data_IF_269117551159
#
_entry.id   IF_269117551159
#
_cell.length_a   1.000
_cell.length_b   1.000
_cell.length_c   1.000
_cell.angle_alpha   90.00
_cell.angle_beta   90.00
_cell.angle_gamma   90.00
#
_symmetry.space_group_name_H-M   'P 1'
#
loop_
_entity.id
_entity.type
_entity.pdbx_description
1 polymer ?
#
# COMPACT_ATOMS: atom_id res chain seq x y z
N UNK A 1 -20.13 0.13 62.38
CA UNK A 1 -18.66 -1.10 62.33
C UNK A 1 -18.77 -1.67 61.08
N UNK A 2 -17.86 -1.25 60.38
CA UNK A 2 -16.51 -0.41 59.96
C UNK A 2 -15.95 -0.59 58.91
N UNK A 3 -15.85 0.51 58.01
CA UNK A 3 -15.12 0.81 56.83
C UNK A 3 -13.70 0.91 56.59
N UNK A 4 -13.43 -0.48 56.35
CA UNK A 4 -12.40 -0.92 55.47
C UNK A 4 -11.70 -0.34 54.58
N UNK A 5 -10.86 0.68 54.97
CA UNK A 5 -10.24 1.48 54.19
C UNK A 5 -9.00 0.85 53.75
N UNK A 6 -8.74 0.71 52.09
CA UNK A 6 -7.78 0.18 51.64
C UNK A 6 -6.62 1.17 51.62
N UNK A 7 -5.24 1.04 51.96
CA UNK A 7 -3.75 1.79 52.27
C UNK A 7 -3.68 2.30 51.13
N UNK A 8 -3.07 3.38 50.58
CA UNK A 8 -2.99 3.84 49.45
C UNK A 8 -1.32 3.54 49.15
N UNK A 9 -0.66 2.45 49.92
CA UNK A 9 0.53 2.16 49.71
C UNK A 9 0.90 0.62 48.97
N UNK A 10 -0.05 0.55 48.14
CA UNK A 10 -0.26 -0.87 47.18
C UNK A 10 -0.07 -1.06 45.48
N UNK A 11 -0.13 0.72 45.11
CA UNK A 11 -0.04 1.38 43.56
C UNK A 11 0.84 1.51 43.15
N UNK A 12 2.21 1.21 43.80
CA UNK A 12 3.31 1.69 43.66
C UNK A 12 5.10 0.66 42.54
N UNK A 13 4.40 -0.65 42.47
CA UNK A 13 5.05 -1.74 41.95
C UNK A 13 4.73 -2.42 41.08
N UNK A 14 4.38 -1.80 39.72
CA UNK A 14 3.62 -2.18 37.99
C UNK A 14 3.80 -1.99 37.37
N UNK A 15 5.20 -0.93 37.34
CA UNK A 15 5.79 -0.20 35.83
C UNK A 15 6.80 -0.30 35.98
N UNK A 16 7.56 -1.36 35.68
CA UNK A 16 9.10 -1.60 35.31
C UNK A 16 9.07 -2.82 34.23
N UNK A 17 7.87 -3.11 33.74
CA UNK A 17 8.36 -4.37 32.60
C UNK A 17 8.46 -3.41 31.32
N UNK A 18 9.12 -3.00 31.09
CA UNK A 18 8.80 -2.16 29.58
C UNK A 18 8.47 -3.75 28.91
N UNK A 19 7.21 -3.23 27.88
CA UNK A 19 7.06 -4.28 26.86
C UNK A 19 8.20 -4.10 25.63
N UNK A 20 8.67 -4.79 26.10
CA UNK A 20 9.66 -5.49 24.74
C UNK A 20 8.64 -5.34 24.00
N UNK A 21 8.26 -4.69 22.81
CA UNK A 21 7.69 -5.81 21.50
C UNK A 21 8.44 -6.62 20.94
N UNK A 22 7.66 -8.03 21.43
CA UNK A 22 8.64 -8.44 20.11
C UNK A 22 7.49 -8.43 18.98
N UNK A 23 8.19 -7.58 18.48
CA UNK A 23 7.63 -7.30 16.89
C UNK A 23 7.62 -9.12 16.27
N UNK A 24 6.55 -9.41 15.86
CA UNK A 24 6.58 -10.79 15.11
C UNK A 24 7.63 -10.39 13.72
N UNK A 25 8.64 -11.28 13.22
CA UNK A 25 9.44 -11.32 12.36
C UNK A 25 8.31 -10.98 10.73
N UNK A 26 8.58 -10.05 9.98
CA UNK A 26 7.81 -10.02 8.73
C UNK A 26 8.17 -11.51 8.32
N UNK A 27 6.88 -11.58 7.08
CA UNK A 27 6.49 -12.59 6.58
C UNK A 27 8.04 -12.73 5.30
N UNK A 28 8.98 -13.24 5.56
CA UNK A 28 9.51 -13.42 3.89
C UNK A 28 8.58 -13.60 2.86
N UNK A 29 7.98 -13.97 2.85
CA UNK A 29 7.13 -14.58 1.27
C UNK A 29 6.31 -13.53 0.97
N UNK A 30 5.93 -12.41 1.83
CA UNK A 30 5.35 -11.43 1.79
C UNK A 30 6.02 -10.72 0.53
N UNK A 31 5.34 -10.42 -0.93
CA UNK A 31 6.33 -9.63 -1.94
C UNK A 31 6.42 -7.97 -1.38
N UNK A 32 6.05 -6.95 -0.70
CA UNK A 32 6.22 -6.17 -0.34
C UNK A 32 7.66 -5.70 1.40
N UNK A 33 7.81 -7.51 1.46
CA UNK A 33 9.07 -7.33 2.45
C UNK A 33 10.57 -7.45 1.51
N UNK A 34 11.11 -6.25 2.03
CA UNK A 34 12.23 -6.37 1.09
C UNK A 34 13.51 -6.16 2.06
N UNK A 35 14.74 -6.50 1.76
CA UNK A 35 15.90 -7.35 2.62
C UNK A 35 16.67 -6.16 2.75
N UNK A 36 17.58 -5.53 3.58
CA UNK A 36 18.28 -4.68 3.55
C UNK A 36 19.84 -5.22 4.09
N UNK A 37 20.94 -4.86 4.09
CA UNK A 37 22.21 -4.84 4.47
C UNK A 37 22.59 -3.85 5.96
N UNK A 38 22.62 -4.64 6.79
CA UNK A 38 23.03 -3.46 8.20
C UNK A 38 24.28 -3.78 8.46
N UNK A 39 24.97 -2.64 8.73
CA UNK A 39 27.06 -2.74 9.27
C UNK A 39 26.75 -3.05 11.16
N UNK A 40 27.36 -4.12 11.54
CA UNK A 40 27.60 -4.26 12.85
C UNK A 40 29.51 -4.42 13.16
N UNK A 41 29.52 -3.76 14.28
CA UNK A 41 30.86 -4.05 14.59
C UNK A 41 31.10 -5.34 15.67
N UNK A 42 32.10 -6.25 15.38
CA UNK A 42 32.62 -7.41 15.78
C UNK A 42 33.88 -7.20 16.18
N UNK A 43 34.18 -7.59 17.79
CA UNK A 43 35.52 -7.83 17.92
C UNK A 43 35.88 -8.98 17.74
N UNK A 44 37.21 -8.68 17.04
CA UNK A 44 38.35 -10.09 16.07
C UNK A 44 39.48 -10.05 16.94
N UNK A 45 39.65 -11.44 17.08
CA UNK A 45 41.41 -11.46 17.63
C UNK A 45 42.53 -11.47 16.11
N UNK A 46 43.13 -10.31 16.47
CA UNK A 46 43.96 -9.92 15.52
C UNK A 46 45.62 -10.23 15.61
N UNK A 47 46.13 -11.67 15.14
CA UNK A 47 47.68 -11.41 15.20
C UNK A 47 48.40 -10.56 14.51
N UNK A 48 49.14 -9.73 15.53
CA UNK A 48 50.52 -8.81 15.18
C UNK A 48 51.77 -9.07 15.55
N UNK A 49 52.85 -8.44 14.85
CA UNK A 49 54.01 -8.25 15.02
C UNK A 49 54.54 -7.71 16.39
N UNK A 50 54.39 -8.50 17.58
CA UNK A 50 55.18 -7.75 18.82
C UNK A 50 56.88 -7.51 18.84
N UNK A 51 57.21 -6.63 18.58
CA UNK A 51 59.19 -6.43 18.95
C UNK A 51 59.38 -6.78 19.94
N UNK A 52 60.40 -7.70 20.19
CA UNK A 52 61.37 -7.46 21.43
C UNK A 52 62.74 -7.54 21.25
N UNK A 53 63.52 -6.89 21.79
CA UNK A 53 65.29 -7.14 22.04
C UNK A 53 65.68 -8.50 21.66
N UNK A 54 66.60 -9.29 21.56
CA UNK A 54 66.88 -10.10 21.52
C UNK A 54 68.66 -10.29 21.29
N UNK A 55 69.25 -10.19 23.10
CA UNK A 55 70.21 -10.37 23.11
C UNK A 55 71.00 -11.48 22.65
N UNK A 56 71.75 -11.62 21.88
CA UNK A 56 72.96 -12.27 21.45
C UNK A 56 74.57 -11.89 21.97
N UNK A 57 75.22 -12.75 22.07
CA UNK A 57 76.90 -12.51 22.72
C UNK A 57 78.43 -12.51 21.33
N UNK A 58 78.45 -11.59 20.75
CA UNK A 58 79.85 -11.99 19.67
C UNK A 58 80.95 -11.65 20.39
N UNK A 59 81.95 -12.35 19.48
CA UNK A 59 83.15 -11.94 20.01
C UNK A 59 83.74 -10.84 19.69
N UNK A 60 84.24 -9.97 20.53
CA UNK A 60 84.96 -8.86 20.24
C UNK A 60 86.32 -8.43 20.36
N UNK A 61 86.83 -7.78 19.47
CA UNK A 61 88.18 -7.78 18.74
C UNK A 61 89.44 -7.03 20.05
N UNK A 62 88.76 -6.60 21.51
CA UNK A 62 89.65 -6.05 22.38
C UNK A 62 89.79 -6.52 23.36
N UNK A 63 90.74 -6.71 23.67
CA UNK A 63 91.56 -7.46 24.83
C UNK A 63 91.46 -7.73 26.76
N UNK A 64 91.10 -6.35 26.68
CA UNK A 64 90.89 -6.12 27.94
C UNK A 64 90.12 -6.25 28.83
N UNK A 65 88.59 -6.58 28.14
CA UNK A 65 87.68 -7.01 28.85
C UNK A 65 87.01 -8.43 27.91
N UNK A 66 87.48 -9.23 29.01
CA UNK A 66 86.14 -10.79 29.14
C UNK A 66 85.39 -10.73 27.65
N UNK A 67 85.57 -12.15 26.45
CA UNK A 67 86.09 -11.09 24.67
C UNK A 67 84.20 -11.77 24.54
N UNK A 68 83.47 -11.24 25.08
CA UNK A 68 82.18 -11.44 24.37
C UNK A 68 81.24 -10.21 24.56
N UNK A 69 80.61 -9.15 23.61
CA UNK A 69 80.09 -8.18 23.14
C UNK A 69 79.26 -8.60 23.78
N UNK A 70 77.79 -7.60 23.65
CA UNK A 70 76.57 -7.98 23.82
C UNK A 70 75.84 -7.06 22.69
N UNK A 71 75.11 -7.74 21.95
CA UNK A 71 74.81 -7.48 20.25
C UNK A 71 73.07 -7.28 20.64
N UNK A 72 72.64 -6.48 20.67
CA UNK A 72 70.79 -6.39 20.16
C UNK A 72 70.27 -6.55 18.86
N UNK A 73 69.66 -6.93 18.62
CA UNK A 73 68.98 -6.86 17.54
C UNK A 73 67.07 -7.04 17.99
N UNK A 74 66.37 -6.24 17.16
CA UNK A 74 64.81 -6.32 17.12
C UNK A 74 64.43 -7.67 16.58
N UNK A 75 64.09 -8.35 17.17
CA UNK A 75 63.11 -9.69 16.72
C UNK A 75 61.50 -9.42 16.98
N UNK A 76 60.94 -10.26 16.27
CA UNK A 76 59.77 -9.64 16.16
C UNK A 76 58.95 -11.39 16.64
N UNK A 77 57.79 -11.51 17.65
CA UNK A 77 57.05 -12.77 18.22
C UNK A 77 55.71 -12.16 17.83
N UNK A 78 54.76 -13.29 17.34
CA UNK A 78 53.59 -13.56 17.40
C UNK A 78 52.94 -12.90 18.80
N UNK A 79 51.91 -12.05 18.35
CA UNK A 79 51.19 -11.25 19.68
C UNK A 79 49.80 -11.10 19.36
N UNK A 80 48.45 -11.50 20.36
CA UNK A 80 47.42 -10.91 19.51
C UNK A 80 46.58 -9.97 20.24
N UNK A 81 45.29 -9.00 19.64
CA UNK A 81 44.87 -7.88 20.02
C UNK A 81 43.43 -8.12 19.81
N UNK A 82 42.90 -7.50 20.58
CA UNK A 82 41.12 -7.64 19.59
C UNK A 82 41.23 -6.36 18.82
N UNK A 83 41.09 -6.51 17.43
CA UNK A 83 40.84 -5.73 17.05
C UNK A 83 39.09 -5.69 16.51
N UNK A 84 38.86 -4.32 15.98
CA UNK A 84 36.92 -3.94 15.73
C UNK A 84 37.19 -4.06 14.33
N UNK A 85 35.92 -5.34 13.64
CA UNK A 85 36.07 -5.40 12.45
C UNK A 85 34.49 -5.09 11.65
N UNK A 86 33.95 -4.46 10.61
CA UNK A 86 32.86 -3.94 10.52
C UNK A 86 32.18 -5.67 9.46
N UNK A 87 31.54 -6.06 10.50
CA UNK A 87 30.27 -7.17 9.62
C UNK A 87 29.27 -6.85 8.75
N UNK A 88 28.88 -7.50 7.97
CA UNK A 88 27.32 -7.70 7.49
C UNK A 88 26.36 -8.59 7.58
N UNK A 89 25.10 -7.99 7.97
CA UNK A 89 24.09 -8.99 8.07
C UNK A 89 22.80 -8.55 7.57
N UNK A 90 22.10 -9.09 6.93
CA UNK A 90 20.63 -9.29 6.41
C UNK A 90 19.22 -8.87 7.11
N UNK A 91 18.78 -7.82 7.38
CA UNK A 91 17.73 -7.87 8.03
C UNK A 91 16.39 -7.37 6.80
N UNK A 92 15.16 -7.94 7.03
CA UNK A 92 14.12 -8.06 6.33
C UNK A 92 13.67 -6.84 6.58
N UNK A 93 12.68 -5.98 5.79
CA UNK A 93 12.25 -4.70 6.75
C UNK A 93 11.10 -4.40 5.47
N UNK A 94 10.11 -3.74 5.19
CA UNK A 94 9.19 -2.92 4.32
C UNK A 94 9.47 -2.18 3.92
N UNK A 95 9.67 -2.48 2.09
CA UNK A 95 10.09 -1.88 0.56
C UNK A 95 9.41 -0.62 1.28
N UNK A 96 10.24 0.44 0.77
CA UNK A 96 10.33 2.14 0.25
C UNK A 96 8.33 1.82 0.06
N UNK A 97 7.91 2.74 0.88
CA UNK A 97 6.39 3.44 0.64
C UNK A 97 5.15 2.45 1.27
N UNK A 98 5.97 1.49 2.22
CA UNK A 98 5.25 0.82 2.72
C UNK A 98 5.34 0.57 4.48
N UNK A 99 4.49 0.56 4.96
CA UNK A 99 5.11 0.39 6.93
C UNK A 99 4.59 -0.85 7.47
N UNK A 100 4.92 -1.12 8.65
CA UNK A 100 5.26 -2.41 9.48
C UNK A 100 3.68 -2.39 10.27
N UNK A 101 2.29 -2.92 9.72
CA UNK A 101 1.64 -3.14 11.16
C UNK A 101 1.52 -4.89 11.26
N UNK A 102 2.52 -4.87 12.48
CA UNK A 102 2.03 -6.21 13.03
C UNK A 102 3.48 -7.01 12.27
N UNK A 103 3.17 -8.51 11.15
CA UNK A 103 3.83 -8.97 10.54
C UNK A 103 3.76 -8.85 8.92
N UNK A 104 2.60 -7.53 8.66
CA UNK A 104 2.42 -7.27 7.39
C UNK A 104 2.62 -5.55 6.85
N UNK A 105 3.24 -5.61 5.57
CA UNK A 105 3.38 -4.35 5.28
C UNK A 105 2.60 -3.95 4.47
N UNK A 106 2.00 -2.77 5.20
CA UNK A 106 0.77 -1.78 4.52
C UNK A 106 1.28 -0.49 3.70
N UNK A 107 0.39 -0.67 2.66
CA UNK A 107 1.17 0.66 1.49
C UNK A 107 0.84 1.97 2.49
N UNK A 108 1.77 2.62 2.14
CA UNK A 108 1.36 3.71 2.67
C UNK A 108 0.68 5.04 1.49
N UNK A 109 -0.51 5.59 1.56
CA UNK A 109 -1.11 6.45 0.84
C UNK A 109 -1.00 8.00 1.61
N UNK A 110 -0.23 9.31 0.83
CA UNK A 110 -0.20 10.59 1.38
C UNK A 110 -1.56 10.83 1.47
N UNK A 111 -2.24 10.71 0.14
CA UNK A 111 -3.73 10.99 0.70
C UNK A 111 -4.70 9.83 1.09
N UNK A 112 -5.48 10.16 1.68
CA UNK A 112 -6.42 9.21 1.99
C UNK A 112 -7.57 8.84 0.83
N UNK A 113 -7.87 7.56 0.49
CA UNK A 113 -8.44 6.74 -0.51
C UNK A 113 -9.64 7.09 0.07
N UNK A 114 -10.45 8.38 -0.35
CA UNK A 114 -12.01 8.89 0.61
C UNK A 114 -13.12 7.61 0.00
N UNK A 115 -13.26 7.33 -1.23
CA UNK A 115 -14.33 6.13 -1.24
C UNK A 115 -12.88 4.94 -2.41
N UNK A 116 -12.41 4.15 -1.13
CA UNK A 116 -11.41 3.24 -1.66
C UNK A 116 -10.86 2.81 -0.76
N UNK A 117 -9.41 1.82 -0.99
CA UNK A 117 -8.54 1.59 -0.21
C UNK A 117 -7.05 1.39 -1.30
N UNK A 118 -5.93 1.75 0.25
CA UNK A 118 -4.52 2.17 -0.28
C UNK A 118 -4.18 0.33 -0.84
N UNK A 119 -3.76 0.51 -2.36
CA UNK A 119 -3.14 -0.61 -2.56
C UNK A 119 -1.55 -0.76 -2.95
N UNK A 120 -1.51 -0.11 -3.47
CA UNK A 120 0.16 0.40 -3.40
C UNK A 120 0.85 1.86 -2.69
N UNK A 121 1.88 1.86 -2.74
CA UNK A 121 2.42 3.38 -2.11
C UNK A 121 1.95 4.40 -3.10
N UNK A 122 0.92 5.64 -2.71
CA UNK A 122 0.36 6.37 -3.01
C UNK A 122 -0.93 5.68 -4.18
N UNK A 123 -0.99 4.75 -4.33
CA UNK A 123 -2.38 4.33 -5.34
C UNK A 123 -2.85 3.77 -4.64
N UNK A 124 -4.65 4.62 -4.88
CA UNK A 124 -5.80 3.91 -4.75
C UNK A 124 -6.61 2.73 -5.46
N UNK A 125 -7.20 1.66 -4.72
CA UNK A 125 -8.55 1.43 -5.91
C UNK A 125 -9.72 1.95 -5.23
N UNK A 126 -10.09 2.30 -6.25
CA UNK A 126 -11.75 3.20 -6.02
C UNK A 126 -12.94 2.09 -6.36
N UNK A 127 -13.87 2.45 -4.83
CA UNK A 127 -15.52 1.90 -5.23
C UNK A 127 -15.64 2.27 -6.65
N UNK A 128 -16.55 1.14 -7.16
CA UNK A 128 -17.51 1.30 -7.95
C UNK A 128 -18.19 2.78 -7.87
N UNK A 129 -18.11 3.66 -8.93
CA UNK A 129 -18.80 4.96 -8.74
C UNK A 129 -18.19 5.96 -8.73
N UNK A 130 -17.16 6.11 -8.28
CA UNK A 130 -15.87 6.93 -7.70
C UNK A 130 -14.61 6.68 -8.98
N UNK A 131 -13.43 7.71 -8.80
CA UNK A 131 -12.80 8.15 -9.60
C UNK A 131 -11.80 9.30 -8.91
N UNK A 132 -10.66 9.61 -10.15
CA UNK A 132 -9.67 10.73 -9.02
C UNK A 132 -8.76 9.64 -8.60
N UNK A 133 -7.67 10.15 -8.53
CA UNK A 133 -6.20 9.87 -7.76
C UNK A 133 -6.71 9.37 -6.33
N UNK A 134 -7.68 10.13 -5.60
CA UNK A 134 -7.70 10.14 -4.06
C UNK A 134 -9.28 9.31 -4.06
N UNK A 135 -9.57 9.31 -5.17
CA UNK A 135 -11.25 8.31 -5.05
C UNK A 135 -12.49 9.37 -4.37
N UNK A 136 -12.62 10.92 -4.68
CA UNK A 136 -12.70 11.60 -3.78
C UNK A 136 -14.07 12.45 -4.93
N UNK A 137 -13.67 12.24 -6.51
CA UNK A 137 -14.77 12.55 -7.66
C UNK A 137 -15.46 11.31 -8.07
N UNK A 138 -17.14 11.63 -8.03
CA UNK A 138 -17.61 10.59 -8.54
C UNK A 138 -17.78 10.59 -9.83
N UNK A 139 -18.20 9.64 -10.74
CA UNK A 139 -18.15 9.63 -11.86
C UNK A 139 -19.11 10.78 -12.49
N UNK A 140 -18.75 11.00 -14.09
CA UNK A 140 -19.51 11.73 -14.63
C UNK A 140 -20.32 11.06 -15.49
N UNK A 141 -21.71 11.38 -16.13
CA UNK A 141 -22.80 10.85 -16.55
C UNK A 141 -22.04 9.56 -17.72
N UNK A 142 -20.99 9.92 -18.07
CA UNK A 142 -20.61 8.82 -19.45
C UNK A 142 -19.67 8.14 -18.92
N UNK A 143 -19.50 7.78 -17.62
CA UNK A 143 -18.43 6.58 -17.04
C UNK A 143 -19.19 6.12 -16.06
N UNK A 144 -18.47 4.97 -15.51
CA UNK A 144 -19.04 4.36 -14.82
C UNK A 144 -17.73 2.88 -14.10
N UNK A 145 -17.97 2.18 -12.79
CA UNK A 145 -17.59 1.54 -12.47
C UNK A 145 -16.24 1.94 -11.36
N UNK A 146 -15.20 1.31 -11.31
CA UNK A 146 -13.91 1.67 -10.04
C UNK A 146 -13.31 2.54 -11.18
N UNK A 147 -12.39 3.76 -10.50
CA UNK A 147 -11.55 4.51 -11.68
C UNK A 147 -12.91 5.39 -12.50
N UNK A 148 -13.85 5.43 -12.40
CA UNK A 148 -14.52 5.50 -13.54
C UNK A 148 -13.79 5.55 -15.03
N UNK A 149 -13.91 4.38 -14.95
CA UNK A 149 -12.49 3.71 -16.10
C UNK A 149 -13.72 3.02 -17.42
N UNK A 150 -14.70 2.85 -16.96
CA UNK A 150 -15.68 2.28 -18.49
C UNK A 150 -16.66 3.25 -19.12
N UNK A 151 -16.15 3.55 -19.98
CA UNK A 151 -17.52 4.31 -20.85
C UNK A 151 -18.76 3.87 -20.93
N UNK A 152 -20.16 4.83 -20.31
CA UNK A 152 -21.64 4.26 -21.05
C UNK A 152 -21.21 4.18 -22.19
N UNK A 153 -22.63 2.44 -22.51
CA UNK A 153 -22.92 2.16 -23.63
C UNK A 153 -24.19 2.83 -24.08
N UNK A 154 -24.91 3.13 -23.37
CA UNK A 154 -26.48 3.87 -23.86
C UNK A 154 -26.28 4.16 -25.19
N UNK A 155 -27.75 4.50 -25.36
CA UNK A 155 -28.27 5.05 -26.32
C UNK A 155 -28.93 6.03 -26.70
N UNK A 156 -29.37 7.09 -27.78
CA UNK A 156 -30.67 8.04 -27.82
C UNK A 156 -30.80 8.89 -26.15
N UNK A 157 -29.71 9.14 -25.95
CA UNK A 157 -29.01 10.00 -25.03
C UNK A 157 -29.65 10.17 -23.60
N UNK A 158 -29.46 8.72 -23.57
CA UNK A 158 -29.40 7.96 -22.04
C UNK A 158 -28.36 8.18 -21.10
N UNK A 159 -28.34 8.16 -20.03
CA UNK A 159 -27.68 8.17 -18.97
C UNK A 159 -27.11 6.79 -18.37
N UNK A 160 -25.61 6.32 -17.62
CA UNK A 160 -25.86 5.07 -17.23
C UNK A 160 -25.32 5.44 -16.02
N UNK A 161 -25.71 4.40 -15.06
CA UNK A 161 -25.49 4.02 -13.18
C UNK A 161 -24.41 4.56 -13.37
N UNK A 162 -23.34 4.90 -12.27
CA UNK A 162 -22.07 5.31 -11.92
C UNK A 162 -21.09 4.02 -11.46
N UNK A 163 -22.19 3.16 -10.96
CA UNK A 163 -21.70 2.30 -10.03
C UNK A 163 -21.81 0.98 -10.83
N UNK A 164 -23.17 0.42 -11.96
CA UNK A 164 -23.16 -0.59 -12.45
C UNK A 164 -23.26 -0.88 -13.63
N UNK A 165 -22.99 0.84 -13.88
CA UNK A 165 -23.09 0.85 -15.82
C UNK A 165 -24.40 0.29 -16.39
N UNK A 166 -25.52 0.40 -15.79
CA UNK A 166 -27.24 -0.09 -16.31
C UNK A 166 -27.88 1.83 -17.07
N UNK A 167 -27.90 1.52 -18.19
CA UNK A 167 -29.11 2.39 -18.82
C UNK A 167 -29.61 2.72 -18.03
N UNK A 168 -30.28 4.33 -18.00
CA UNK A 168 -31.23 5.01 -17.60
C UNK A 168 -32.27 5.48 -18.86
N UNK A 169 -33.41 4.79 -19.20
CA UNK A 169 -33.64 5.38 -20.90
C UNK A 169 -34.56 6.32 -20.37
N UNK A 170 -34.01 7.43 -21.36
CA UNK A 170 -35.27 8.56 -21.68
C UNK A 170 -36.41 8.52 -22.15
N UNK A 171 -37.57 8.94 -21.73
CA UNK A 171 -38.92 9.02 -22.55
C UNK A 171 -39.12 8.22 -23.92
N UNK A 172 -40.04 7.20 -24.11
CA UNK A 172 -40.34 6.83 -25.44
C UNK A 172 -38.99 5.82 -25.75
N UNK A 173 -38.00 5.34 -25.44
CA UNK A 173 -37.13 4.19 -25.44
C UNK A 173 -37.08 3.32 -24.28
N UNK A 174 -36.40 1.99 -24.81
CA UNK A 174 -36.67 0.97 -24.45
C UNK A 174 -35.43 -0.04 -24.16
N UNK A 175 -35.28 -0.88 -24.19
CA UNK A 175 -34.03 -2.48 -23.77
C UNK A 175 -32.71 -1.86 -23.16
N UNK A 176 -31.66 -2.72 -23.01
CA UNK A 176 -30.83 -2.72 -22.12
C UNK A 176 -29.40 -1.72 -22.28
N UNK A 177 -29.51 -0.76 -23.53
CA UNK A 177 -28.95 0.34 -23.89
C UNK A 177 -29.72 1.39 -24.35
N UNK A 178 -31.13 1.31 -24.22
CA UNK A 178 -32.00 2.06 -24.75
C UNK A 178 -32.01 2.49 -26.29
N UNK A 179 -31.88 1.51 -27.02
CA UNK A 179 -31.22 1.67 -28.62
C UNK A 179 -32.68 1.41 -28.98
N UNK A 180 -34.18 0.78 -28.50
CA UNK A 180 -35.36 0.40 -28.90
C UNK A 180 -36.32 1.79 -28.65
N UNK A 181 -37.17 1.97 -29.48
CA UNK A 181 -38.17 2.90 -29.18
C UNK A 181 -39.44 1.84 -28.17
N UNK A 182 -40.42 2.69 -27.60
CA UNK A 182 -41.27 2.06 -27.28
C UNK A 182 -42.33 1.16 -28.43
N UNK A 183 -42.93 0.19 -28.20
CA UNK A 183 -43.57 -0.33 -28.65
C UNK A 183 -45.12 0.42 -29.33
N UNK A 184 -45.43 0.52 -30.42
CA UNK A 184 -46.90 1.27 -30.77
C UNK A 184 -48.11 1.48 -29.91
N UNK A 185 -47.81 0.81 -28.90
CA UNK A 185 -49.00 0.94 -27.97
C UNK A 185 -48.60 1.53 -26.59
N UNK A 186 -47.24 2.22 -26.54
CA UNK A 186 -46.58 2.76 -25.03
C UNK A 186 -45.63 3.59 -25.64
N UNK A 187 -45.67 4.51 -24.29
CA UNK A 187 -45.01 5.60 -24.24
C UNK A 187 -44.13 5.93 -22.92
N UNK A 188 -43.41 7.36 -22.77
CA UNK A 188 -43.50 7.67 -21.86
C UNK A 188 -41.91 6.51 -20.90
N UNK A 189 -41.79 7.00 -19.93
CA UNK A 189 -40.02 6.47 -19.27
C UNK A 189 -40.50 4.90 -19.12
N UNK A 190 -39.55 4.21 -19.51
CA UNK A 190 -39.46 2.77 -19.60
C UNK A 190 -40.75 2.18 -20.38
N UNK A 191 -41.19 2.98 -21.08
CA UNK A 191 -42.45 2.44 -21.50
C UNK A 191 -43.63 1.94 -21.10
N UNK A 192 -44.07 2.43 -19.81
CA UNK A 192 -44.68 1.82 -18.68
C UNK A 192 -45.87 2.96 -18.78
N UNK A 193 -45.97 4.08 -19.92
CA UNK A 193 -47.68 4.19 -20.03
C UNK A 193 -48.13 3.94 -21.49
N UNK A 194 -49.19 3.39 -21.04
CA UNK A 194 -50.16 3.01 -22.50
C UNK A 194 -50.40 4.31 -23.51
N UNK A 195 -50.81 4.01 -24.83
CA UNK A 195 -51.70 4.89 -25.63
C UNK A 195 -52.76 4.46 -25.69
N UNK A 196 -53.75 5.56 -25.90
CA UNK A 196 -55.05 5.31 -25.80
C UNK A 196 -56.06 6.13 -27.59
N UNK A 197 -54.54 5.99 -28.25
CA UNK A 197 -55.33 6.51 -29.94
C UNK A 197 -56.31 5.93 -30.21
N UNK A 198 -57.16 6.14 -31.06
CA UNK A 198 -58.43 5.55 -31.83
C UNK A 198 -58.22 6.09 -33.26
N UNK A 199 -58.82 4.88 -34.49
CA UNK A 199 -59.08 4.98 -35.15
C UNK A 199 -57.90 4.75 -36.02
N UNK A 200 -56.32 3.86 -35.68
CA UNK A 200 -55.85 3.79 -36.18
C UNK A 200 -54.86 4.98 -36.34
N UNK A 201 -54.81 6.09 -35.36
CA UNK A 201 -53.52 6.76 -34.92
C UNK A 201 -52.73 6.59 -34.45
N UNK A 202 -51.53 7.32 -34.85
CA UNK A 202 -50.27 6.48 -34.70
C UNK A 202 -49.84 7.11 -33.39
N UNK A 203 -49.23 6.32 -32.15
CA UNK A 203 -49.04 7.09 -30.92
C UNK A 203 -47.51 7.82 -30.89
N UNK A 204 -47.06 8.82 -30.59
CA UNK A 204 -45.90 9.58 -30.08
C UNK A 204 -45.43 8.83 -28.94
N UNK A 205 -43.49 7.74 -29.26
CA UNK A 205 -43.44 7.01 -28.11
C UNK A 205 -42.69 7.75 -26.92
N UNK A 206 -42.20 9.16 -27.07
CA UNK A 206 -42.18 10.25 -26.25
C UNK A 206 -43.38 10.93 -25.32
N UNK A 207 -44.35 11.15 -26.08
CA UNK A 207 -44.93 12.22 -25.49
C UNK A 207 -46.64 11.59 -25.52
N UNK A 208 -46.97 10.65 -25.79
CA UNK A 208 -48.13 9.94 -26.05
C UNK A 208 -48.95 10.42 -26.69
N UNK A 209 -48.77 11.23 -27.75
CA UNK A 209 -49.43 12.73 -28.45
C UNK A 209 -49.98 11.65 -29.78
N UNK A 210 -51.41 11.24 -29.89
CA UNK A 210 -52.06 11.27 -30.93
C UNK A 210 -51.61 11.49 -32.30
N UNK A 211 -51.17 10.98 -33.04
CA UNK A 211 -50.99 11.30 -34.62
C UNK A 211 -52.06 10.91 -35.54
N UNK A 212 -53.28 11.48 -35.93
CA UNK A 212 -53.91 11.17 -36.60
C UNK A 212 -53.84 11.44 -37.97
N UNK A 213 -54.89 9.88 -38.55
CA UNK A 213 -54.58 9.72 -39.68
C UNK A 213 -55.39 10.79 -40.34
N UNK A 214 -55.43 11.10 -41.97
CA UNK A 214 -56.20 12.03 -42.76
C UNK A 214 -57.63 11.59 -42.67
N UNK A 215 -57.88 13.09 -42.22
CA UNK A 215 -59.62 12.91 -41.92
C UNK A 215 -60.05 12.93 -39.94
N UNK A 216 -59.09 12.67 -39.49
CA UNK A 216 -59.75 12.57 -37.88
C UNK A 216 -58.93 13.59 -37.33
N UNK A 217 -59.73 14.31 -36.33
CA UNK A 217 -58.79 15.53 -35.43
C UNK A 217 -59.60 15.19 -33.73
N UNK A 218 -58.75 15.21 -32.90
CA UNK A 218 -58.57 14.71 -31.30
C UNK A 218 -57.90 15.70 -30.68
N UNK A 219 -57.66 15.63 -29.50
CA UNK A 219 -57.38 16.24 -28.27
C UNK A 219 -56.11 14.65 -27.14
#
# INVERSE_FOLDING_TARGET
MGAGGVSPQALLWLNLFGFISLGSPLNPDDPNVCSHWESYAVTVQESYAHPFDQVYYTRCTDILNWFKCTRHRISYKTAYRRGVRTMYRRRSQCCPGFFESGDLCVPLCTEECAHGRCVSPDTCQCEPGWGGLDCSSGCESDFWGPHCSNRCQCRNGAKCNPITGACVCTDGYQGWRCEETCDPDFYGKDCMLECHCLNGATCHHQTGECLCAPGYTGA
#
